data_IF_231057409649
#
_entry.id   IF_231057409649
#
_cell.length_a   1.000
_cell.length_b   1.000
_cell.length_c   1.000
_cell.angle_alpha   90.00
_cell.angle_beta   90.00
_cell.angle_gamma   90.00
#
_symmetry.space_group_name_H-M   'P 1'
#
loop_
_entity.id
_entity.type
_entity.pdbx_description
1 polymer ?
#
# COMPACT_ATOMS: atom_id res chain seq x y z
N UNK A 1 23.53 29.43 48.42
CA UNK A 1 23.31 30.25 47.01
C UNK A 1 24.42 29.86 45.61
N UNK A 2 24.26 29.04 44.68
CA UNK A 2 25.67 28.24 44.36
C UNK A 2 24.80 28.44 42.15
N UNK A 3 25.23 29.28 41.37
CA UNK A 3 24.64 28.86 40.33
C UNK A 3 24.83 27.58 39.41
N UNK A 4 24.32 26.44 38.83
CA UNK A 4 24.29 25.59 38.14
C UNK A 4 24.48 26.25 36.75
N UNK A 5 25.69 26.65 36.10
CA UNK A 5 25.88 26.60 35.20
C UNK A 5 25.20 25.37 34.21
N UNK A 6 23.77 25.63 33.91
CA UNK A 6 23.32 24.82 32.13
C UNK A 6 24.43 25.09 31.10
N UNK A 7 25.36 23.91 31.02
CA UNK A 7 25.92 23.27 29.76
C UNK A 7 25.25 22.79 28.82
N UNK A 8 24.49 23.37 27.75
CA UNK A 8 23.95 23.50 26.58
C UNK A 8 25.34 23.02 25.66
N UNK A 9 25.29 21.37 25.55
CA UNK A 9 26.44 20.91 24.72
C UNK A 9 25.41 20.65 23.32
N UNK A 10 25.61 21.92 22.04
CA UNK A 10 25.53 22.15 20.83
C UNK A 10 26.27 20.69 20.38
N UNK A 11 25.56 19.52 19.84
CA UNK A 11 26.56 18.42 19.60
C UNK A 11 25.85 17.18 18.90
N UNK A 12 24.95 17.94 17.47
CA UNK A 12 24.79 17.06 15.89
C UNK A 12 24.48 17.84 15.20
N UNK A 13 24.89 18.87 15.15
CA UNK A 13 25.34 19.38 13.61
C UNK A 13 26.61 19.01 13.07
N UNK A 14 26.47 17.79 12.31
CA UNK A 14 27.42 16.80 11.29
C UNK A 14 26.59 16.89 9.65
N UNK A 15 26.61 17.68 9.12
CA UNK A 15 25.93 18.01 7.34
C UNK A 15 26.21 16.85 6.72
N UNK A 16 27.03 15.75 7.15
CA UNK A 16 27.50 14.66 6.06
C UNK A 16 26.71 13.37 6.22
N UNK A 17 25.64 13.24 7.11
CA UNK A 17 24.59 11.97 7.38
C UNK A 17 23.64 12.27 6.46
N UNK A 18 23.58 10.72 5.78
CA UNK A 18 22.49 10.44 4.68
C UNK A 18 21.12 9.99 5.53
N UNK A 19 20.27 10.74 4.36
CA UNK A 19 18.88 10.47 4.98
C UNK A 19 18.44 9.13 5.54
N UNK A 20 19.15 8.22 5.31
CA UNK A 20 18.38 7.11 6.31
C UNK A 20 19.50 7.32 7.96
N UNK A 21 20.62 8.00 8.36
CA UNK A 21 21.52 7.99 9.35
C UNK A 21 20.42 9.07 10.18
N UNK A 22 19.72 9.74 9.38
CA UNK A 22 18.98 10.80 10.11
C UNK A 22 17.50 10.23 10.52
N UNK A 23 17.33 9.25 9.90
CA UNK A 23 16.09 8.45 10.23
C UNK A 23 16.54 7.68 11.56
N UNK A 24 17.69 7.21 11.77
CA UNK A 24 17.95 6.08 12.75
C UNK A 24 18.09 7.09 13.97
N UNK A 25 18.56 8.38 13.96
CA UNK A 25 19.53 9.05 15.09
C UNK A 25 18.09 9.47 15.61
N UNK A 26 17.05 9.85 14.98
CA UNK A 26 15.87 10.54 15.40
C UNK A 26 15.22 9.25 16.35
N UNK A 27 14.91 7.93 16.21
CA UNK A 27 14.56 6.72 16.68
C UNK A 27 15.68 6.10 18.14
N UNK A 28 16.80 6.74 18.16
CA UNK A 28 17.57 5.94 19.14
C UNK A 28 17.83 7.34 20.47
N UNK A 29 17.51 8.28 19.77
CA UNK A 29 18.19 10.00 20.62
C UNK A 29 16.92 10.11 21.64
N UNK A 30 16.11 9.32 22.54
CA UNK A 30 16.00 10.04 23.78
C UNK A 30 16.93 10.84 24.31
N UNK A 31 16.58 11.68 25.10
CA UNK A 31 17.34 12.56 26.08
C UNK A 31 18.29 11.99 27.31
N UNK A 32 17.84 10.65 27.20
CA UNK A 32 18.42 9.73 28.50
C UNK A 32 19.49 9.16 28.03
N UNK A 33 19.72 8.86 26.81
CA UNK A 33 20.74 7.99 26.01
C UNK A 33 21.43 8.46 25.42
N UNK A 34 23.53 8.18 25.42
CA UNK A 34 24.29 8.67 24.69
C UNK A 34 23.86 8.02 23.98
N UNK A 35 24.00 8.17 22.38
CA UNK A 35 24.07 7.70 21.18
C UNK A 35 25.58 7.32 20.86
N UNK A 36 26.03 5.89 21.04
CA UNK A 36 27.99 5.53 20.91
C UNK A 36 27.95 5.35 19.62
N UNK A 37 28.79 5.77 18.63
CA UNK A 37 28.92 5.06 17.18
C UNK A 37 29.15 3.79 17.60
N UNK A 38 29.25 2.77 18.22
CA UNK A 38 28.93 1.29 18.76
C UNK A 38 27.86 0.70 18.21
N UNK A 39 27.26 1.15 18.88
CA UNK A 39 25.36 1.23 18.46
C UNK A 39 25.31 1.62 17.59
N UNK A 40 25.45 2.44 16.63
CA UNK A 40 24.78 2.83 15.32
C UNK A 40 25.67 1.75 14.32
N UNK A 41 26.79 1.15 14.39
CA UNK A 41 27.66 0.49 13.71
C UNK A 41 26.86 -1.07 14.03
N UNK A 42 26.26 -1.74 15.21
CA UNK A 42 25.79 -2.59 15.00
C UNK A 42 24.73 -2.74 14.65
N UNK A 43 24.26 -1.47 14.62
CA UNK A 43 22.50 -1.52 14.02
C UNK A 43 22.60 -1.13 12.33
N UNK A 44 23.43 -0.81 11.74
CA UNK A 44 24.37 -1.20 10.06
C UNK A 44 24.02 -2.11 9.56
N UNK A 45 24.66 -3.25 11.14
CA UNK A 45 25.65 -4.50 10.39
C UNK A 45 23.96 -5.51 10.50
N UNK A 46 22.99 -5.52 11.65
CA UNK A 46 21.65 -5.89 11.71
C UNK A 46 21.06 -5.79 10.47
N UNK A 47 21.04 -4.22 9.86
CA UNK A 47 20.24 -3.71 8.88
C UNK A 47 20.43 -4.51 7.23
N UNK A 48 22.24 -4.47 7.36
CA UNK A 48 23.25 -5.17 6.26
C UNK A 48 22.53 -6.77 6.01
N UNK A 49 22.76 -7.53 7.67
CA UNK A 49 22.26 -8.55 7.57
C UNK A 49 20.65 -9.18 7.06
N UNK A 50 20.05 -8.83 7.47
CA UNK A 50 18.42 -8.55 7.20
C UNK A 50 18.22 -8.06 5.53
N UNK A 51 19.06 -7.35 5.11
CA UNK A 51 19.26 -6.90 3.74
C UNK A 51 19.14 -8.45 2.83
N UNK A 52 20.63 -8.52 3.22
CA UNK A 52 21.01 -10.36 2.87
C UNK A 52 20.12 -10.89 2.91
N UNK A 53 19.51 -11.33 3.66
CA UNK A 53 18.80 -12.64 4.29
C UNK A 53 17.26 -12.49 2.95
N UNK A 54 16.69 -11.52 3.09
CA UNK A 54 15.71 -10.98 1.98
C UNK A 54 16.08 -11.23 0.57
N UNK A 55 17.32 -10.28 0.42
CA UNK A 55 17.74 -10.99 -1.21
C UNK A 55 17.64 -12.57 -1.56
N UNK A 56 17.91 -13.38 -0.11
CA UNK A 56 17.15 -15.25 -0.41
C UNK A 56 16.00 -15.44 -0.61
N UNK A 57 15.46 -14.61 0.14
CA UNK A 57 14.08 -15.13 0.68
C UNK A 57 13.06 -14.91 -0.76
N UNK A 58 12.43 -16.26 -0.73
CA UNK A 58 11.09 -15.59 -1.48
C UNK A 58 10.18 -15.35 -1.42
N UNK A 59 9.43 -14.14 -1.87
CA UNK A 59 8.68 -13.29 -1.45
C UNK A 59 7.30 -12.97 -2.28
N UNK A 60 6.28 -13.02 -2.45
CA UNK A 60 5.02 -13.11 -2.66
C UNK A 60 4.61 -11.75 -2.94
N UNK A 61 4.61 -10.87 -3.83
CA UNK A 61 3.61 -9.68 -3.69
C UNK A 61 2.93 -9.54 -4.56
N UNK A 62 1.56 -9.74 -4.09
CA UNK A 62 -0.13 -9.66 -4.51
C UNK A 62 -0.68 -8.19 -4.43
N UNK A 63 -1.07 -7.49 -5.55
CA UNK A 63 -1.34 -6.47 -5.57
C UNK A 63 -3.02 -6.81 -5.84
N UNK A 64 -3.84 -6.36 -5.07
CA UNK A 64 -5.81 -6.33 -4.58
C UNK A 64 -6.53 -4.91 -5.42
N UNK A 65 -7.21 -5.34 -6.12
CA UNK A 65 -8.00 -3.92 -6.35
C UNK A 65 -8.16 -3.89 -7.98
N UNK A 66 -9.30 -2.72 -8.52
CA UNK A 66 -9.42 -2.56 -9.69
C UNK A 66 -8.46 -1.70 -10.51
N UNK A 67 -7.69 -0.97 -12.16
CA UNK A 67 -6.81 -1.02 -12.06
C UNK A 67 -7.28 0.69 -12.59
N UNK A 68 -7.59 1.81 -11.56
CA UNK A 68 -8.17 2.87 -12.04
C UNK A 68 -7.20 3.82 -12.02
N UNK A 69 -6.59 4.14 -11.23
CA UNK A 69 -4.59 4.80 -11.61
C UNK A 69 -3.45 4.40 -11.97
N UNK A 70 -3.82 3.15 -12.30
CA UNK A 70 -2.48 2.16 -12.50
C UNK A 70 -1.28 2.70 -13.22
N UNK A 71 -1.77 3.78 -14.18
CA UNK A 71 -0.90 4.45 -14.60
C UNK A 71 0.37 5.43 -14.04
N UNK A 72 -0.45 5.09 -12.69
CA UNK A 72 0.55 6.03 -11.79
C UNK A 72 1.16 5.07 -10.97
N UNK A 73 0.42 4.32 -10.50
CA UNK A 73 0.93 3.62 -9.25
C UNK A 73 1.71 2.32 -9.42
N UNK A 74 1.24 1.82 -10.65
CA UNK A 74 2.18 0.40 -10.92
C UNK A 74 3.23 0.27 -11.45
N UNK A 75 4.17 1.80 -12.24
CA UNK A 75 5.18 1.78 -12.18
C UNK A 75 6.60 2.35 -10.71
N UNK A 76 5.39 2.88 -9.94
CA UNK A 76 6.20 3.10 -8.31
C UNK A 76 6.18 1.62 -7.74
N UNK A 77 5.18 0.94 -7.76
CA UNK A 77 5.18 -0.48 -7.01
C UNK A 77 6.45 -1.40 -7.96
N UNK A 78 6.62 -1.23 -9.38
CA UNK A 78 7.62 -2.22 -9.52
C UNK A 78 8.95 -1.83 -9.38
N UNK A 79 8.67 -0.95 -9.03
CA UNK A 79 10.43 0.11 -8.81
C UNK A 79 10.78 0.30 -7.33
N UNK A 80 9.62 0.16 -6.84
CA UNK A 80 10.07 0.42 -4.80
C UNK A 80 9.64 -1.14 -4.10
N UNK A 81 8.80 -1.65 -4.75
CA UNK A 81 8.67 -3.28 -4.62
C UNK A 81 9.55 -4.44 -5.71
N UNK A 82 8.67 -4.54 -6.52
CA UNK A 82 9.27 -5.53 -7.10
C UNK A 82 10.91 -5.80 -7.67
N UNK A 83 10.96 -4.72 -7.87
CA UNK A 83 12.68 -4.80 -8.09
C UNK A 83 13.67 -4.61 -6.91
N UNK A 84 13.14 -4.33 -5.51
CA UNK A 84 14.13 -4.37 -4.92
C UNK A 84 14.59 -5.42 -4.40
N UNK A 85 13.67 -6.48 -4.33
CA UNK A 85 14.20 -7.71 -4.01
C UNK A 85 13.63 -9.27 -5.10
N UNK A 86 14.91 -9.20 -5.80
CA UNK A 86 14.98 -9.77 -7.14
C UNK A 86 14.52 -11.74 -7.03
N UNK A 87 13.89 -11.93 -5.83
CA UNK A 87 13.69 -13.19 -5.59
C UNK A 87 11.34 -12.69 -5.33
N UNK A 88 11.21 -11.76 -5.67
CA UNK A 88 10.05 -11.09 -5.39
C UNK A 88 8.74 -12.08 -6.66
N UNK A 89 8.05 -12.44 -6.70
CA UNK A 89 6.93 -12.76 -7.32
C UNK A 89 5.53 -12.12 -7.56
N UNK A 90 5.25 -11.28 -9.15
CA UNK A 90 3.98 -10.63 -8.98
C UNK A 90 2.70 -11.79 -9.02
N UNK A 91 2.14 -11.49 -8.31
CA UNK A 91 0.96 -12.13 -8.24
C UNK A 91 -0.39 -10.89 -8.33
N UNK A 92 -1.16 -10.56 -9.37
CA UNK A 92 -2.55 -10.00 -9.24
C UNK A 92 -3.52 -10.42 -9.22
N UNK A 93 -5.03 -10.12 -8.48
CA UNK A 93 -6.25 -10.71 -8.23
C UNK A 93 -7.14 -8.97 -9.01
N UNK A 94 -7.36 -9.10 -9.96
CA UNK A 94 -8.40 -7.77 -9.95
C UNK A 94 -9.51 -7.96 -10.44
N UNK A 95 -10.66 -7.10 -10.48
CA UNK A 95 -11.99 -7.21 -10.90
C UNK A 95 -11.72 -6.80 -12.49
N UNK A 96 -12.05 -7.47 -13.56
CA UNK A 96 -11.99 -6.77 -15.01
C UNK A 96 -12.72 -5.11 -14.53
N UNK A 97 -12.29 -4.07 -15.18
CA UNK A 97 -12.83 -3.11 -14.91
C UNK A 97 -12.41 -1.94 -16.18
N UNK A 98 -13.35 -0.73 -16.50
CA UNK A 98 -12.55 0.05 -18.05
C UNK A 98 -11.31 -0.07 -17.83
N UNK A 99 -10.69 0.08 -16.89
CA UNK A 99 -9.48 0.92 -16.55
C UNK A 99 -8.18 -0.59 -16.47
N UNK A 100 -8.27 -1.82 -16.92
CA UNK A 100 -7.91 -2.91 -16.81
C UNK A 100 -7.04 -3.38 -18.07
N UNK A 101 -7.04 -2.29 -18.62
CA UNK A 101 -6.15 -2.14 -20.20
C UNK A 101 -4.62 -1.42 -19.37
N UNK A 102 -4.62 -0.71 -18.74
CA UNK A 102 -3.93 -0.16 -17.55
C UNK A 102 -2.39 -1.66 -17.11
N UNK A 103 -2.76 -2.62 -16.91
CA UNK A 103 -2.24 -3.62 -16.31
C UNK A 103 -1.27 -4.03 -17.62
N UNK A 104 -1.65 -4.08 -18.75
CA UNK A 104 -0.52 -4.02 -20.03
C UNK A 104 0.60 -3.68 -19.79
N UNK A 105 1.28 -2.96 -19.11
CA UNK A 105 2.13 -1.89 -18.17
C UNK A 105 3.22 -3.00 -17.60
N UNK A 106 2.76 -3.70 -17.02
CA UNK A 106 3.24 -5.17 -16.43
C UNK A 106 4.38 -5.59 -17.68
N UNK A 107 3.86 -5.84 -18.82
CA UNK A 107 5.18 -6.49 -19.65
C UNK A 107 6.71 -5.39 -19.76
N UNK A 108 6.38 -4.36 -19.39
CA UNK A 108 7.46 -3.67 -19.13
C UNK A 108 7.94 -3.65 -18.30
N UNK A 109 7.21 -3.14 -16.65
CA UNK A 109 8.03 -3.61 -15.51
C UNK A 109 8.05 -4.29 -14.58
N UNK A 110 7.33 -5.18 -14.75
CA UNK A 110 7.35 -6.65 -13.84
C UNK A 110 8.58 -7.47 -14.67
N UNK A 111 9.23 -8.16 -13.03
CA UNK A 111 10.77 -9.12 -13.22
C UNK A 111 9.91 -10.32 -13.49
N UNK A 112 9.56 -10.31 -12.40
CA UNK A 112 8.72 -12.29 -12.60
C UNK A 112 6.87 -11.73 -12.55
N UNK A 113 6.26 -12.56 -13.17
CA UNK A 113 4.78 -12.93 -13.44
C UNK A 113 4.15 -14.13 -13.19
N UNK A 114 4.32 -14.46 -11.79
CA UNK A 114 3.86 -15.88 -11.15
C UNK A 114 2.40 -15.94 -11.47
N UNK A 115 1.56 -14.94 -11.48
CA UNK A 115 -0.37 -15.50 -11.16
C UNK A 115 -0.69 -14.06 -11.86
N UNK A 116 -1.71 -14.19 -12.89
CA UNK A 116 -2.39 -12.78 -13.19
C UNK A 116 -4.22 -13.66 -13.23
N UNK A 117 -4.87 -13.21 -12.43
CA UNK A 117 -6.20 -12.83 -12.41
C UNK A 117 -6.80 -11.84 -12.67
N UNK A 118 -7.89 -11.58 -13.46
CA UNK A 118 -8.45 -10.91 -14.31
C UNK A 118 -9.83 -11.33 -14.54
N UNK A 119 -11.02 -10.80 -13.59
CA UNK A 119 -12.54 -11.66 -13.80
C UNK A 119 -13.38 -10.76 -13.64
N UNK A 120 -14.67 -10.99 -14.02
CA UNK A 120 -15.87 -9.99 -14.18
C UNK A 120 -16.39 -10.32 -12.64
N UNK A 121 -16.81 -9.28 -11.70
CA UNK A 121 -17.05 -9.12 -10.20
C UNK A 121 -18.24 -10.01 -10.35
N UNK A 122 -18.86 -10.60 -10.28
CA UNK A 122 -20.08 -11.49 -9.40
C UNK A 122 -20.69 -11.45 -8.00
N UNK A 123 -22.10 -10.91 -7.62
CA UNK A 123 -22.41 -10.34 -6.42
C UNK A 123 -22.40 -12.25 -6.01
N UNK A 124 -21.37 -12.06 -4.54
CA UNK A 124 -21.46 -13.04 -3.58
C UNK A 124 -22.62 -13.45 -2.37
N UNK A 125 -22.99 -14.62 -2.15
CA UNK A 125 -24.18 -14.57 -1.98
C UNK A 125 -24.03 -14.11 0.02
N UNK A 126 -24.97 -13.13 0.46
CA UNK A 126 -25.21 -12.56 1.44
C UNK A 126 -25.78 -13.47 2.71
N UNK A 127 -25.36 -13.90 3.59
CA UNK A 127 -25.69 -14.96 4.85
C UNK A 127 -25.86 -14.09 5.88
N UNK A 128 -26.72 -14.82 6.42
CA UNK A 128 -27.31 -14.34 7.98
C UNK A 128 -26.17 -13.85 8.60
N UNK A 129 -24.89 -14.68 9.14
CA UNK A 129 -23.62 -13.88 9.61
C UNK A 129 -23.23 -12.90 8.91
N UNK A 130 -23.41 -12.55 7.36
CA UNK A 130 -22.44 -11.55 6.97
C UNK A 130 -23.37 -9.84 7.43
N UNK A 131 -24.67 -10.13 7.89
CA UNK A 131 -25.53 -9.34 8.09
C UNK A 131 -25.98 -9.04 9.48
N UNK A 132 -24.90 -9.84 9.89
CA UNK A 132 -24.62 -9.93 11.76
C UNK A 132 -23.43 -9.11 12.20
N UNK A 133 -22.61 -9.73 11.33
CA UNK A 133 -21.06 -8.80 11.52
C UNK A 133 -20.83 -7.56 10.86
N UNK A 134 -21.52 -7.15 9.69
CA UNK A 134 -21.10 -5.86 9.07
C UNK A 134 -21.92 -4.88 9.07
N UNK A 135 -21.52 -3.87 9.00
CA UNK A 135 -22.29 -2.64 8.85
C UNK A 135 -22.55 -2.33 7.23
N UNK A 136 -23.80 -2.36 6.75
CA UNK A 136 -24.14 -1.99 5.59
C UNK A 136 -23.28 -0.39 4.98
N UNK A 137 -23.13 0.61 6.16
CA UNK A 137 -22.45 1.93 6.19
C UNK A 137 -20.77 1.68 6.06
N UNK A 138 -20.40 0.18 5.96
CA UNK A 138 -18.89 0.13 5.86
C UNK A 138 -18.36 0.34 4.68
N UNK A 139 -19.21 0.14 3.40
CA UNK A 139 -18.92 0.74 1.83
C UNK A 139 -20.05 0.96 1.37
N UNK A 140 -19.34 2.21 0.38
CA UNK A 140 -20.42 2.53 -0.41
C UNK A 140 -21.61 1.79 -1.42
N UNK A 141 -20.60 0.11 -1.68
CA UNK A 141 -21.83 -0.63 -1.88
C UNK A 141 -22.39 -1.36 -0.65
N UNK A 142 -22.25 -0.78 0.06
CA UNK A 142 -23.08 -1.86 1.41
C UNK A 142 -22.05 -3.29 1.97
N UNK A 143 -23.09 -4.27 2.18
CA UNK A 143 -21.65 -5.76 2.49
C UNK A 143 -21.59 -5.85 1.85
N UNK A 144 -22.00 -6.21 0.32
CA UNK A 144 -21.52 -6.73 -1.33
C UNK A 144 -20.47 -5.95 -1.48
N UNK A 145 -19.89 -4.50 -1.30
CA UNK A 145 -18.75 -3.76 -1.16
C UNK A 145 -17.77 -4.22 -0.80
N UNK A 146 -17.95 -5.08 1.08
CA UNK A 146 -17.12 -5.24 1.60
C UNK A 146 -16.69 -7.17 1.15
N UNK A 147 -17.48 -7.88 0.61
CA UNK A 147 -17.35 -9.07 0.60
C UNK A 147 -16.73 -9.16 -0.43
N UNK A 148 -16.89 -8.44 -1.34
CA UNK A 148 -16.41 -8.59 -2.78
C UNK A 148 -14.77 -7.58 -2.39
N UNK A 149 -14.45 -7.21 -1.77
CA UNK A 149 -13.10 -6.61 -1.68
C UNK A 149 -12.27 -7.65 -0.28
N UNK A 150 -13.15 -8.58 0.18
CA UNK A 150 -12.40 -9.97 1.32
C UNK A 150 -12.09 -10.80 0.24
N UNK A 151 -13.12 -10.95 -0.92
CA UNK A 151 -12.34 -12.06 -1.95
C UNK A 151 -11.54 -11.91 -2.68
N UNK A 152 -11.64 -10.10 -3.25
CA UNK A 152 -10.00 -9.82 -3.72
C UNK A 152 -8.77 -10.25 -2.81
N UNK A 153 -8.99 -10.26 -1.72
CA UNK A 153 -7.63 -9.99 -0.80
C UNK A 153 -7.38 -11.62 -0.12
N UNK A 154 -8.44 -12.54 -0.63
CA UNK A 154 -8.33 -13.88 -0.29
C UNK A 154 -8.01 -14.61 -1.39
N UNK A 155 -8.49 -14.09 -2.38
CA UNK A 155 -8.24 -14.74 -3.91
C UNK A 155 -6.57 -14.59 -3.79
N UNK A 156 -5.93 -13.69 -3.10
CA UNK A 156 -4.57 -13.35 -3.37
C UNK A 156 -3.79 -14.79 -2.78
N UNK A 157 -4.38 -15.27 -1.25
CA UNK A 157 -3.81 -16.30 -0.76
C UNK A 157 -4.34 -17.42 -1.42
N UNK A 158 -5.55 -17.72 -2.30
CA UNK A 158 -5.84 -18.68 -3.32
C UNK A 158 -4.68 -18.63 -4.46
N UNK A 159 -4.21 -17.92 -4.89
CA UNK A 159 -3.10 -18.10 -6.11
C UNK A 159 -1.99 -18.45 -5.50
N UNK A 160 -1.80 -17.68 -4.44
CA UNK A 160 -0.08 -17.79 -3.72
C UNK A 160 -0.13 -19.12 -3.25
N UNK A 161 -1.18 -19.59 -3.06
CA UNK A 161 -1.19 -21.68 -2.52
C UNK A 161 -1.18 -21.78 -3.97
N UNK A 162 -1.93 -21.73 -5.06
CA UNK A 162 -1.60 -23.13 -6.19
C UNK A 162 -0.75 -22.67 -6.76
N UNK A 163 -0.13 -21.33 -6.61
CA UNK A 163 1.35 -21.36 -7.18
C UNK A 163 2.55 -22.16 -6.55
N UNK A 164 2.70 -22.05 -5.07
CA UNK A 164 3.35 -22.68 -4.39
C UNK A 164 3.25 -24.59 -4.49
N UNK A 165 1.94 -24.63 -4.66
CA UNK A 165 1.80 -26.18 -5.04
C UNK A 165 2.25 -26.99 -6.02
N UNK A 166 2.14 -25.84 -7.29
CA UNK A 166 2.62 -25.86 -8.40
C UNK A 166 4.03 -26.27 -8.79
N UNK A 167 4.55 -25.69 -7.89
CA UNK A 167 6.30 -25.24 -7.87
C UNK A 167 7.02 -26.28 -6.66
N UNK A 168 6.05 -27.14 -6.05
CA UNK A 168 6.79 -27.27 -4.37
C UNK A 168 8.17 -26.47 -3.99
N UNK A 169 7.35 -25.60 -3.76
CA UNK A 169 7.90 -24.37 -2.65
C UNK A 169 7.16 -23.78 -1.82
N UNK A 170 7.59 -23.16 -0.59
CA UNK A 170 6.91 -22.22 -0.08
C UNK A 170 7.54 -20.79 0.23
N UNK A 171 6.75 -19.56 -0.04
CA UNK A 171 7.14 -18.46 0.35
C UNK A 171 7.46 -17.86 1.74
N UNK A 172 8.74 -17.13 1.78
CA UNK A 172 9.72 -16.61 2.98
C UNK A 172 8.15 -15.39 3.59
N UNK A 173 7.55 -14.51 2.82
CA UNK A 173 7.05 -13.36 3.01
C UNK A 173 6.19 -13.08 1.84
N UNK A 174 4.91 -12.69 2.35
CA UNK A 174 3.86 -12.00 1.52
C UNK A 174 3.59 -10.72 2.27
N UNK A 175 3.82 -9.89 1.12
CA UNK A 175 3.21 -8.84 0.50
C UNK A 175 2.03 -8.43 -0.05
N UNK A 176 1.37 -7.98 0.65
CA UNK A 176 -0.53 -7.75 0.07
C UNK A 176 -0.08 -5.82 -0.04
N UNK A 177 -0.85 -5.48 -1.34
CA UNK A 177 -0.80 -3.62 -1.45
C UNK A 177 -1.82 -4.15 -2.34
N UNK A 178 -2.49 -3.04 -2.54
CA UNK A 178 -3.42 -2.27 -3.50
C UNK A 178 -2.84 -2.23 -4.63
N UNK A 179 -3.58 -1.84 -6.13
CA UNK A 179 -3.53 -1.20 -6.91
C UNK A 179 -3.15 0.05 -7.52
N UNK A 180 -3.59 0.63 -6.52
CA UNK A 180 -3.68 2.25 -6.26
C UNK A 180 -3.18 2.75 -5.36
N UNK A 181 -2.07 1.57 -4.71
CA UNK A 181 -0.87 2.55 -4.07
C UNK A 181 0.06 2.96 -4.93
N UNK A 182 0.34 4.37 -4.87
CA UNK A 182 1.78 4.91 -4.74
C UNK A 182 2.49 4.74 -4.09
N UNK A 183 3.69 4.27 -4.59
CA UNK A 183 5.33 4.42 -3.41
C UNK A 183 6.44 5.20 -4.18
N UNK A 184 6.73 6.10 -3.35
CA UNK A 184 7.81 7.38 -2.98
C UNK A 184 8.98 6.29 -2.54
N UNK A 185 8.98 5.75 -2.03
CA UNK A 185 10.43 5.15 -1.52
C UNK A 185 10.33 3.72 -2.02
N UNK A 186 11.69 3.02 -1.65
CA UNK A 186 11.73 1.54 -1.67
C UNK A 186 11.14 0.76 -0.08
N UNK A 187 10.57 -0.24 -0.59
CA UNK A 187 10.09 -1.01 0.94
C UNK A 187 11.28 -1.57 1.48
N UNK A 188 11.41 -0.85 2.83
CA UNK A 188 12.29 -1.02 3.91
C UNK A 188 12.92 -2.58 4.01
N UNK A 189 13.93 -2.86 4.56
CA UNK A 189 14.37 -4.66 4.51
C UNK A 189 13.66 -4.59 6.75
N UNK A 190 13.30 -3.66 7.12
CA UNK A 190 13.18 -3.48 8.75
C UNK A 190 11.06 -4.04 8.63
N UNK A 191 10.58 -3.96 7.72
CA UNK A 191 9.10 -4.01 7.35
C UNK A 191 8.72 -5.18 7.22
N UNK A 192 9.94 -6.15 7.46
CA UNK A 192 9.41 -7.66 7.26
C UNK A 192 10.12 -8.11 8.96
N UNK A 193 8.78 -8.15 9.79
CA UNK A 193 8.69 -8.93 10.97
C UNK A 193 8.96 -10.17 10.93
N UNK A 194 10.22 -10.59 12.39
CA UNK A 194 9.82 -11.96 12.40
C UNK A 194 8.93 -12.42 13.20
N UNK A 195 8.68 -13.70 13.22
CA UNK A 195 8.18 -14.48 14.55
C UNK A 195 6.50 -14.05 13.78
N UNK A 196 5.61 -14.48 14.96
CA UNK A 196 3.98 -14.09 14.73
C UNK A 196 3.45 -12.73 14.47
N UNK A 197 4.52 -11.59 13.73
CA UNK A 197 4.03 -10.49 13.49
C UNK A 197 3.26 -10.29 12.39
N UNK A 198 2.67 -9.76 12.12
CA UNK A 198 1.95 -8.88 10.93
C UNK A 198 2.11 -7.54 10.81
N UNK A 199 2.93 -7.17 9.92
CA UNK A 199 3.26 -5.47 9.93
C UNK A 199 1.87 -4.98 8.66
N UNK A 200 1.05 -4.05 9.17
CA UNK A 200 0.18 -2.67 8.87
C UNK A 200 0.79 -1.37 9.01
N UNK A 201 0.26 -0.35 7.66
CA UNK A 201 0.22 0.93 7.94
C UNK A 201 -0.29 1.45 9.01
N UNK A 202 0.47 2.70 9.65
CA UNK A 202 -0.13 3.69 10.75
C UNK A 202 -1.23 4.26 9.73
N UNK A 203 -2.22 4.81 10.60
CA UNK A 203 -3.31 5.73 10.28
C UNK A 203 -4.02 4.97 9.56
N UNK A 204 -5.29 5.64 9.41
CA UNK A 204 -6.59 5.49 8.64
C UNK A 204 -6.83 3.97 9.07
N UNK A 205 -7.30 3.89 10.26
CA UNK A 205 -7.32 2.92 11.16
C UNK A 205 -8.87 2.84 11.48
N UNK A 206 -10.23 3.42 11.44
CA UNK A 206 -11.42 3.20 11.38
C UNK A 206 -11.69 2.55 12.45
N UNK A 207 -11.27 2.78 13.34
CA UNK A 207 -11.09 1.76 14.85
C UNK A 207 -10.70 0.13 15.03
N UNK A 208 -10.20 0.21 13.72
CA UNK A 208 -9.45 -1.33 13.71
C UNK A 208 -8.15 -1.11 13.13
N UNK A 209 -7.01 -2.18 12.18
CA UNK A 209 -5.99 -1.80 11.37
C UNK A 209 -6.21 -1.39 10.02
N UNK A 210 -4.88 -0.46 9.62
CA UNK A 210 -5.22 -0.18 8.28
C UNK A 210 -5.14 -1.78 7.21
N UNK A 211 -6.27 -1.63 6.63
CA UNK A 211 -6.25 -2.99 5.62
C UNK A 211 -5.69 -2.70 3.80
N UNK A 212 -5.17 -1.59 4.04
CA UNK A 212 -4.40 -1.27 2.89
C UNK A 212 -3.18 -1.60 2.52
N UNK A 213 -2.54 -2.09 3.04
CA UNK A 213 -1.19 -3.02 2.73
C UNK A 213 -0.93 -4.13 3.99
N UNK A 214 -0.58 -5.12 3.69
CA UNK A 214 0.25 -6.17 4.77
C UNK A 214 1.33 -6.61 4.28
N UNK A 215 2.38 -7.03 5.80
CA UNK A 215 3.48 -7.88 4.91
C UNK A 215 3.47 -8.40 6.03
N UNK A 216 3.89 -9.81 6.12
CA UNK A 216 4.26 -11.17 7.16
C UNK A 216 4.36 -12.43 6.08
N UNK A 217 5.14 -13.03 7.44
CA UNK A 217 5.26 -14.40 6.59
C UNK A 217 4.18 -15.63 6.46
N UNK A 218 4.53 -16.42 5.99
CA UNK A 218 3.42 -17.57 5.38
C UNK A 218 2.26 -17.63 6.17
N UNK A 219 2.86 -17.90 7.84
CA UNK A 219 1.47 -18.53 8.41
C UNK A 219 0.78 -17.08 9.05
N UNK A 220 1.37 -15.95 8.99
CA UNK A 220 0.56 -14.68 9.12
C UNK A 220 0.02 -14.06 8.64
N UNK A 221 0.21 -14.64 7.20
CA UNK A 221 -0.25 -14.02 6.05
C UNK A 221 -1.64 -15.03 6.01
N UNK A 222 -1.56 -16.14 5.94
CA UNK A 222 -2.91 -16.95 5.35
C UNK A 222 -3.66 -16.42 6.49
N UNK A 223 -3.79 -16.09 8.09
CA UNK A 223 -4.46 -15.58 8.43
C UNK A 223 -5.27 -14.36 8.14
N UNK A 224 -4.25 -13.58 8.17
CA UNK A 224 -4.59 -12.24 7.55
C UNK A 224 -5.35 -11.79 5.86
N UNK A 225 -4.98 -12.56 5.19
CA UNK A 225 -5.23 -12.71 3.49
C UNK A 225 -6.76 -13.24 3.78
N UNK A 226 -7.36 -14.21 4.85
CA UNK A 226 -8.33 -15.07 5.06
C UNK A 226 -9.39 -14.47 5.39
N UNK A 227 -10.08 -13.28 4.58
CA UNK A 227 -10.92 -12.01 4.95
C UNK A 227 -12.19 -12.34 4.72
N UNK A 228 -12.73 -13.78 3.77
CA UNK A 228 -14.48 -13.67 3.80
C UNK A 228 -14.03 -15.55 4.97
N UNK A 229 -13.13 -16.31 4.68
CA UNK A 229 -13.15 -17.61 5.08
C UNK A 229 -13.24 -17.01 6.84
N UNK A 230 -12.73 -16.56 7.33
CA UNK A 230 -12.78 -15.99 8.93
C UNK A 230 -14.11 -15.75 9.62
N UNK A 231 -14.88 -14.70 8.45
CA UNK A 231 -15.99 -14.35 9.00
C UNK A 231 -17.13 -15.15 9.71
N UNK A 232 -17.72 -16.49 9.28
CA UNK A 232 -18.18 -16.97 10.59
C UNK A 232 -17.89 -17.18 12.18
N UNK A 233 -16.54 -17.06 11.84
CA UNK A 233 -15.65 -17.21 13.49
C UNK A 233 -16.01 -15.80 13.94
N UNK A 234 -16.04 -14.89 13.41
CA UNK A 234 -16.06 -13.13 14.01
C UNK A 234 -18.06 -13.16 14.32
N UNK A 235 -18.52 -13.79 13.85
CA UNK A 235 -19.77 -13.89 14.60
C UNK A 235 -20.05 -14.66 15.54
N UNK A 236 -19.30 -16.12 15.51
CA UNK A 236 -19.23 -17.02 17.00
C UNK A 236 -18.48 -16.21 17.91
N UNK A 237 -17.76 -15.36 17.55
CA UNK A 237 -17.08 -14.37 18.77
C UNK A 237 -18.01 -13.48 19.41
N UNK A 238 -18.93 -12.95 18.61
CA UNK A 238 -20.00 -11.95 19.01
C UNK A 238 -19.62 -10.79 18.39
N UNK A 239 -19.17 -10.93 17.27
CA UNK A 239 -18.52 -9.43 16.67
C UNK A 239 -19.95 -9.14 15.57
N UNK A 240 -20.01 -7.64 15.93
CA UNK A 240 -21.38 -7.09 15.08
C UNK A 240 -21.45 -5.61 14.92
N UNK A 241 -21.59 -5.08 13.75
CA UNK A 241 -21.73 -3.69 12.93
C UNK A 241 -20.40 -3.26 12.96
N UNK A 242 -19.45 -4.68 12.13
CA UNK A 242 -18.62 -3.95 12.26
C UNK A 242 -17.93 -3.05 10.73
N UNK A 243 -16.80 -2.57 10.43
CA UNK A 243 -16.46 -2.38 9.30
C UNK A 243 -15.33 -3.06 8.89
N UNK A 244 -14.61 -2.82 7.38
CA UNK A 244 -13.23 -3.73 7.24
C UNK A 244 -12.03 -3.29 8.05
N UNK A 245 -12.13 -2.49 8.67
CA UNK A 245 -10.48 -2.29 8.93
C UNK A 245 -10.94 -2.90 11.01
N UNK A 246 -11.95 -2.82 11.39
CA UNK A 246 -12.47 -3.97 12.79
C UNK A 246 -12.30 -5.27 12.26
N UNK A 247 -12.70 -5.67 11.54
CA UNK A 247 -13.06 -7.59 10.95
C UNK A 247 -11.75 -7.59 10.72
N UNK A 248 -10.96 -6.37 10.06
CA UNK A 248 -9.33 -6.78 10.23
C UNK A 248 -8.82 -7.25 11.14
N UNK A 249 -8.65 -6.09 12.33
CA UNK A 249 -8.09 -6.33 13.40
C UNK A 249 -8.53 -7.47 14.21
N UNK A 250 -9.99 -7.78 14.65
CA UNK A 250 -10.75 -8.93 14.82
C UNK A 250 -9.88 -10.16 14.52
N UNK A 251 -9.85 -10.49 12.95
CA UNK A 251 -9.42 -11.24 12.33
C UNK A 251 -7.86 -11.64 12.62
N UNK A 252 -7.42 -11.04 12.85
CA UNK A 252 -5.70 -11.24 13.53
C UNK A 252 -5.81 -11.23 15.08
N UNK A 253 -6.57 -10.48 15.74
CA UNK A 253 -6.52 -10.63 17.53
C UNK A 253 -7.22 -11.99 17.48
N UNK A 254 -8.41 -12.88 17.09
CA UNK A 254 -8.96 -14.15 17.39
C UNK A 254 -7.83 -15.22 17.17
N UNK A 255 -7.29 -14.96 16.22
CA UNK A 255 -6.71 -16.09 15.46
C UNK A 255 -4.81 -15.64 16.51
N UNK A 256 -4.69 -14.90 17.07
CA UNK A 256 -3.40 -14.64 17.97
C UNK A 256 -2.22 -14.34 17.28
N UNK A 257 -2.71 -13.61 16.34
CA UNK A 257 -1.30 -13.08 15.36
C UNK A 257 -1.18 -11.19 15.82
N UNK A 258 -0.25 -11.31 16.33
CA UNK A 258 0.18 -10.06 16.69
C UNK A 258 0.67 -9.07 15.67
N UNK A 259 -0.07 -7.65 15.93
CA UNK A 259 0.65 -6.60 14.51
C UNK A 259 1.32 -5.62 15.13
N UNK A 260 2.06 -4.90 14.43
CA UNK A 260 2.89 -3.67 14.55
C UNK A 260 2.24 -2.86 13.25
N UNK A 261 2.18 -1.68 13.95
CA UNK A 261 1.80 -0.89 12.84
C UNK A 261 3.24 0.12 12.27
N UNK A 262 3.78 0.64 11.03
CA UNK A 262 4.21 1.14 10.39
C UNK A 262 4.40 2.52 9.76
N UNK A 263 4.93 3.50 9.80
CA UNK A 263 4.81 4.60 8.50
C UNK A 263 5.46 3.71 7.47
N UNK A 264 5.26 4.14 6.35
CA UNK A 264 5.26 3.57 5.34
C UNK A 264 5.39 4.43 3.73
N UNK A 265 6.03 4.34 2.91
CA UNK A 265 6.14 5.68 1.82
C UNK A 265 5.17 5.06 0.57
N UNK A 266 3.85 4.75 0.92
CA UNK A 266 3.37 5.17 -0.18
C UNK A 266 1.68 5.77 0.42
N UNK A 267 0.94 5.97 -0.47
CA UNK A 267 -0.51 6.78 -0.37
C UNK A 267 -0.95 6.20 -1.68
N UNK A 268 -2.88 5.92 -1.09
CA UNK A 268 -3.53 5.58 -1.97
C UNK A 268 -4.34 6.60 -2.77
N UNK A 269 -3.67 6.75 -4.10
CA UNK A 269 -4.17 7.70 -5.38
C UNK A 269 -6.44 7.74 -5.06
N UNK A 270 -6.48 9.00 -5.24
CA UNK A 270 -7.86 8.59 -5.20
C UNK A 270 -8.66 9.78 -5.74
N UNK A 271 -9.47 10.05 -6.11
CA UNK A 271 -10.35 10.70 -6.88
C UNK A 271 -11.87 11.38 -6.66
N UNK A 272 -11.45 10.99 -5.18
CA UNK A 272 -13.00 11.13 -4.33
C UNK A 272 -12.78 12.56 -3.77
N UNK A 273 -13.91 13.57 -4.35
CA UNK A 273 -14.36 14.55 -3.44
C UNK A 273 -14.55 14.72 -2.22
N UNK A 274 -14.08 15.86 -1.41
CA UNK A 274 -14.24 15.72 0.36
C UNK A 274 -14.42 16.75 0.44
N UNK A 275 -15.98 16.72 1.04
CA UNK A 275 -16.38 18.20 1.81
C UNK A 275 -15.76 18.00 3.29
N UNK A 276 -14.74 19.01 3.68
CA UNK A 276 -14.44 18.91 5.00
C UNK A 276 -14.84 20.36 5.39
N UNK A 277 -15.30 20.97 6.37
CA UNK A 277 -15.27 22.31 6.66
C UNK A 277 -13.90 22.40 7.80
N UNK A 278 -13.66 23.67 7.68
CA UNK A 278 -14.04 24.53 6.94
C UNK A 278 -12.95 24.87 5.56
N UNK A 279 -12.22 24.10 5.52
CA UNK A 279 -11.01 24.06 4.13
C UNK A 279 -10.98 22.90 3.09
N UNK A 280 -11.61 21.61 3.36
CA UNK A 280 -11.87 20.56 2.58
C UNK A 280 -10.56 20.23 2.07
N UNK A 281 -9.44 20.06 3.11
CA UNK A 281 -7.88 19.34 2.59
C UNK A 281 -7.61 18.20 2.93
N UNK A 282 -8.17 17.15 3.20
CA UNK A 282 -7.45 15.89 3.58
C UNK A 282 -7.45 14.88 2.96
N UNK A 283 -6.37 15.78 1.84
CA UNK A 283 -6.07 14.43 0.67
C UNK A 283 -4.14 15.39 0.72
N UNK A 284 -3.68 14.21 0.71
CA UNK A 284 -1.98 14.56 0.61
C UNK A 284 -1.70 14.50 -0.69
N UNK A 285 -0.92 16.00 -0.99
CA UNK A 285 -0.08 15.61 -2.16
C UNK A 285 0.61 14.30 -2.39
N UNK A 286 0.98 13.75 -3.75
CA UNK A 286 1.66 12.99 -4.18
C UNK A 286 3.19 13.36 -4.07
N UNK A 287 3.62 14.44 -3.76
CA UNK A 287 4.68 14.91 -3.98
C UNK A 287 5.33 15.38 -2.37
N UNK A 288 4.40 14.86 -1.60
CA UNK A 288 4.76 15.11 0.21
C UNK A 288 6.61 14.01 0.61
N UNK A 289 6.91 14.71 1.04
CA UNK A 289 8.59 13.88 1.11
C UNK A 289 8.51 12.71 1.79
N UNK A 290 7.20 13.04 2.94
CA UNK A 290 7.55 11.99 4.39
C UNK A 290 6.77 10.38 3.86
N UNK A 291 6.80 9.18 4.45
CA UNK A 291 5.66 8.52 4.64
C UNK A 291 4.35 8.74 5.06
N UNK A 292 3.62 8.61 3.92
CA UNK A 292 1.96 8.75 4.04
C UNK A 292 1.02 7.99 4.61
N UNK A 293 1.82 6.41 4.70
CA UNK A 293 1.19 5.24 5.43
C UNK A 293 0.01 4.86 4.82
N UNK A 294 -0.53 5.08 3.35
CA UNK A 294 -1.57 4.62 2.45
C UNK A 294 -2.55 5.81 3.17
N UNK A 295 -2.27 6.92 3.29
CA UNK A 295 -3.68 7.91 3.08
C UNK A 295 -3.87 8.70 1.98
N UNK A 296 -4.94 8.77 1.67
CA UNK A 296 -5.39 9.31 0.23
C UNK A 296 -4.61 10.17 0.48
N UNK A 297 -3.98 10.18 -1.49
CA UNK A 297 -3.24 11.45 -2.54
C UNK A 297 -3.93 11.32 -3.70
N UNK A 298 -3.32 12.69 -4.06
CA UNK A 298 -3.41 13.04 -5.70
C UNK A 298 -2.55 13.62 -5.74
N UNK A 299 -1.87 13.65 -7.71
CA UNK A 299 -1.14 14.77 -8.01
C UNK A 299 -1.73 16.31 -7.81
N UNK A 300 -1.04 17.11 -7.36
CA UNK A 300 -2.16 18.37 -7.43
C UNK A 300 -0.78 19.31 -7.08
N UNK A 301 -0.85 20.90 -7.44
CA UNK A 301 0.05 22.03 -6.56
C UNK A 301 -0.78 22.14 -5.28
N UNK A 302 0.31 21.59 -3.57
CA UNK A 302 -0.02 22.13 -2.70
C UNK A 302 -0.02 23.20 -2.48
N UNK A 303 -1.50 23.33 -1.87
CA UNK A 303 -2.24 24.52 -1.16
C UNK A 303 -1.99 24.93 0.35
N UNK A 304 -1.56 23.75 0.86
CA UNK A 304 -1.63 23.99 2.56
C UNK A 304 0.12 22.92 2.64
N UNK A 305 1.25 23.33 3.08
CA UNK A 305 2.73 22.75 2.92
C UNK A 305 3.05 23.10 4.63
N UNK A 306 4.01 22.89 5.31
CA UNK A 306 4.25 22.93 6.94
C UNK A 306 3.47 23.27 8.33
N UNK A 307 4.10 24.34 8.78
CA UNK A 307 2.81 25.20 9.36
C UNK A 307 1.53 24.92 9.41
N UNK A 308 1.15 25.29 7.79
CA UNK A 308 -0.27 25.47 8.05
C UNK A 308 -0.69 23.88 7.69
N UNK A 309 -0.37 22.79 7.17
CA UNK A 309 -0.49 21.48 7.25
C UNK A 309 -0.08 20.89 8.40
N UNK A 310 0.50 21.38 9.25
CA UNK A 310 0.78 21.01 11.17
C UNK A 310 -0.91 21.13 11.40
N UNK A 311 -1.50 22.62 11.28
CA UNK A 311 -2.24 23.14 12.10
C UNK A 311 -3.43 22.67 11.63
N UNK A 312 -3.91 22.11 10.28
CA UNK A 312 -4.78 21.41 9.80
C UNK A 312 -4.97 19.99 10.09
N UNK A 313 -3.80 19.14 10.55
CA UNK A 313 -3.95 17.71 10.93
C UNK A 313 -4.12 17.87 12.33
N UNK A 314 -3.99 18.69 13.32
CA UNK A 314 -3.85 18.75 14.51
C UNK A 314 -5.40 18.73 14.50
N UNK A 315 -6.10 19.79 14.06
CA UNK A 315 -7.80 19.56 14.00
C UNK A 315 -9.06 18.40 13.53
N UNK A 316 -8.05 17.63 12.90
CA UNK A 316 -8.38 16.60 12.20
C UNK A 316 -9.16 15.42 13.66
N UNK A 317 -10.39 14.92 13.55
CA UNK A 317 -10.88 13.96 14.24
C UNK A 317 -9.89 12.39 13.88
N UNK A 318 -9.54 11.79 14.87
CA UNK A 318 -8.69 10.83 15.01
C UNK A 318 -8.65 9.52 14.12
N UNK A 319 -10.05 9.44 14.51
CA UNK A 319 -10.69 8.07 13.32
C UNK A 319 -10.57 8.56 11.89
N UNK A 320 -10.63 9.81 11.55
CA UNK A 320 -10.26 10.61 9.94
C UNK A 320 -9.07 9.71 9.72
N UNK A 321 -8.92 9.43 8.52
CA UNK A 321 -7.71 9.06 7.24
C UNK A 321 -6.47 9.95 7.90
N UNK A 322 -5.52 10.16 9.04
CA UNK A 322 -4.73 10.76 9.72
C UNK A 322 -3.84 10.08 8.83
N UNK A 323 -2.80 11.56 8.21
CA UNK A 323 -2.01 11.27 7.76
C UNK A 323 -0.88 11.56 8.77
N UNK A 324 -0.23 10.31 9.33
CA UNK A 324 0.65 10.10 10.05
C UNK A 324 2.15 10.33 9.28
N UNK A 325 2.24 12.03 8.75
CA UNK A 325 3.53 12.68 8.53
C UNK A 325 4.27 13.00 9.68
N UNK A 326 5.90 13.02 9.39
CA UNK A 326 6.98 13.45 10.47
C UNK A 326 6.29 15.20 9.74
N UNK A 327 6.51 16.11 11.39
CA UNK A 327 6.05 17.33 11.54
C UNK A 327 6.56 18.33 10.23
N UNK A 328 6.09 19.07 9.70
CA UNK A 328 6.68 19.80 8.11
C UNK A 328 7.07 19.04 6.78
N UNK A 329 6.62 17.61 6.77
CA UNK A 329 6.65 16.95 5.76
C UNK A 329 5.25 16.60 4.77
N UNK A 330 4.49 16.86 5.17
CA UNK A 330 2.76 16.54 4.60
C UNK A 330 2.33 17.90 4.09
N UNK A 331 2.14 17.68 2.44
CA UNK A 331 1.64 18.47 2.02
C UNK A 331 0.32 18.10 1.50
N UNK A 332 -0.62 19.39 1.39
CA UNK A 332 -2.00 19.15 1.09
C UNK A 332 -2.73 19.54 -0.24
N UNK A 333 -3.40 19.09 -0.72
CA UNK A 333 -4.23 19.80 -1.92
C UNK A 333 -5.27 19.91 -1.58
N UNK A 334 -5.53 20.64 -2.26
CA UNK A 334 -7.58 20.86 -2.42
C UNK A 334 -8.43 19.36 -3.11
N UNK A 335 -9.26 19.50 -2.14
CA UNK A 335 -9.79 17.74 -2.77
C UNK A 335 -11.56 18.14 -2.87
N UNK A 336 -12.12 19.41 -2.53
CA UNK A 336 -13.30 19.74 -2.96
C UNK A 336 -13.84 19.19 -4.55
N UNK A 337 -13.06 19.91 -5.52
CA UNK A 337 -13.20 19.38 -6.95
C UNK A 337 -12.53 18.40 -7.54
N UNK A 338 -12.86 18.25 -8.74
CA UNK A 338 -12.01 17.09 -9.72
C UNK A 338 -10.49 17.60 -9.40
N UNK A 339 -9.62 16.91 -9.78
CA UNK A 339 -8.36 16.94 -10.13
C UNK A 339 -7.86 17.82 -10.91
N UNK A 340 -7.03 19.15 -10.54
CA UNK A 340 -6.39 20.07 -11.37
C UNK A 340 -6.42 19.72 -12.90
N UNK A 341 -6.82 20.56 -14.00
CA UNK A 341 -6.53 20.03 -15.47
C UNK A 341 -5.35 20.05 -16.15
N UNK A 342 -3.85 20.68 -15.58
CA UNK A 342 -2.70 20.20 -15.38
C UNK A 342 -1.87 18.67 -14.68
N UNK A 343 -2.73 18.18 -13.73
CA UNK A 343 -2.57 17.14 -12.56
C UNK A 343 -1.42 16.26 -13.35
N UNK A 344 -1.33 16.06 -14.65
CA UNK A 344 -0.40 14.84 -15.19
C UNK A 344 0.93 15.78 -15.48
N UNK A 345 1.23 17.37 -15.59
CA UNK A 345 2.32 17.90 -15.23
C UNK A 345 3.29 18.23 -13.68
N UNK A 346 1.78 18.20 -12.88
CA UNK A 346 2.39 17.97 -11.71
C UNK A 346 2.88 16.66 -11.17
N UNK A 347 2.03 15.20 -12.13
CA UNK A 347 2.77 13.92 -11.62
C UNK A 347 4.13 14.08 -12.34
N UNK A 348 4.43 14.56 -13.63
CA UNK A 348 5.27 14.49 -14.34
C UNK A 348 6.69 15.02 -13.43
N UNK A 349 6.09 15.77 -12.85
CA UNK A 349 7.92 16.61 -12.47
C UNK A 349 7.88 16.05 -11.09
N UNK A 350 7.11 15.21 -9.94
CA UNK A 350 7.83 14.71 -9.18
C UNK A 350 8.24 13.55 -9.18
N UNK A 351 7.47 12.91 -10.26
CA UNK A 351 7.49 11.52 -10.14
C UNK A 351 8.57 11.02 -11.18
N UNK A 352 9.21 12.42 -11.87
CA UNK A 352 10.42 12.18 -12.54
C UNK A 352 10.24 11.31 -13.97
N UNK A 353 10.81 11.37 -14.76
CA UNK A 353 11.19 11.42 -16.43
C UNK A 353 10.73 9.63 -16.99
N UNK A 354 11.18 8.92 -16.09
CA UNK A 354 10.76 7.48 -16.45
C UNK A 354 9.16 7.07 -16.12
N UNK A 355 8.56 7.05 -15.12
CA UNK A 355 7.72 7.43 -14.59
C UNK A 355 6.43 8.34 -15.33
N UNK A 356 6.97 9.21 -15.85
CA UNK A 356 6.40 10.32 -16.56
C UNK A 356 5.97 9.53 -18.21
N UNK A 357 7.39 8.69 -18.59
CA UNK A 357 7.04 8.26 -19.81
C UNK A 357 5.98 6.98 -20.16
N UNK A 358 6.77 6.09 -18.85
CA UNK A 358 5.35 4.95 -18.48
C UNK A 358 4.08 5.24 -18.48
N UNK A 359 3.75 6.55 -17.86
CA UNK A 359 2.30 6.53 -17.45
C UNK A 359 1.51 7.12 -19.08
N UNK A 360 2.63 7.87 -20.02
CA UNK A 360 1.77 8.33 -21.51
C UNK A 360 2.08 7.52 -22.46
N UNK A 361 2.68 6.37 -22.13
CA UNK A 361 3.16 5.60 -23.46
C UNK A 361 1.91 4.45 -23.06
N UNK A 362 0.76 4.10 -21.92
CA UNK A 362 -0.15 3.21 -21.71
C UNK A 362 -1.44 4.08 -21.65
N UNK A 363 -0.98 5.30 -21.50
CA UNK A 363 -2.58 5.76 -21.23
C UNK A 363 -2.98 6.45 -23.39
N UNK A 364 -1.74 6.21 -23.99
CA UNK A 364 -1.63 6.77 -25.30
C UNK A 364 -1.59 5.38 -26.38
N UNK A 365 -1.39 4.65 -25.88
CA UNK A 365 -1.29 2.65 -26.44
C UNK A 365 -2.78 2.60 -27.24
N UNK A 366 -2.59 2.50 -28.52
CA UNK A 366 -3.45 1.79 -29.21
C UNK A 366 -4.51 1.03 -28.80
N UNK A 367 -5.57 0.56 -29.54
CA UNK A 367 -5.85 -1.12 -29.05
C UNK A 367 -5.19 -2.32 -29.92
N UNK A 368 -4.57 -2.50 -30.60
CA UNK A 368 -3.79 -3.19 -31.22
C UNK A 368 -2.06 -3.36 -30.78
N UNK A 369 -1.73 -2.27 -29.96
CA UNK A 369 -0.96 -2.32 -29.12
C UNK A 369 -1.21 -2.54 -27.68
N UNK A 370 -2.29 -2.21 -26.92
CA UNK A 370 -2.93 -3.00 -26.05
C UNK A 370 -2.81 -4.46 -25.79
N UNK A 371 -3.39 -4.98 -26.70
CA UNK A 371 -3.67 -6.44 -27.47
C UNK A 371 -2.29 -7.21 -27.47
N UNK A 372 -1.14 -6.74 -28.05
CA UNK A 372 -0.15 -7.14 -28.09
C UNK A 372 0.52 -7.13 -27.14
N UNK A 373 0.60 -5.89 -26.29
CA UNK A 373 1.31 -5.86 -24.67
C UNK A 373 0.47 -7.08 -23.85
N UNK A 374 -0.41 -7.32 -23.79
CA UNK A 374 -1.23 -8.45 -23.25
C UNK A 374 -0.76 -9.44 -23.47
N UNK A 375 -0.97 -10.04 -24.72
CA UNK A 375 0.13 -11.08 -25.12
C UNK A 375 1.16 -11.45 -24.73
N UNK A 376 1.81 -10.35 -24.92
CA UNK A 376 3.50 -10.81 -24.55
C UNK A 376 3.72 -11.04 -23.21
N UNK A 377 2.48 -9.74 -22.25
CA UNK A 377 2.53 -10.26 -20.56
C UNK A 377 2.01 -11.78 -20.50
N UNK A 378 1.14 -12.30 -21.09
CA UNK A 378 0.71 -13.63 -20.97
C UNK A 378 1.77 -14.96 -21.32
N UNK A 379 2.52 -14.30 -22.35
CA UNK A 379 3.78 -15.54 -22.29
C UNK A 379 4.88 -15.13 -21.50
N UNK A 380 4.78 -14.11 -20.22
CA UNK A 380 5.84 -14.22 -19.32
C UNK A 380 4.95 -15.00 -18.10
N UNK A 381 3.85 -14.52 -18.27
CA UNK A 381 3.27 -15.19 -16.98
C UNK A 381 3.09 -16.92 -16.80
N UNK A 382 3.58 -17.29 -15.49
CA UNK A 382 3.88 -18.68 -15.24
C UNK A 382 1.87 -19.42 -15.23
N UNK A 383 1.00 -18.24 -14.81
CA UNK A 383 -0.45 -18.62 -14.51
C UNK A 383 -1.39 -17.28 -15.25
N UNK A 384 -1.92 -18.21 -16.23
CA UNK A 384 -2.78 -16.63 -16.56
C UNK A 384 -4.40 -17.17 -16.48
N UNK A 385 -5.49 -16.33 -15.40
CA UNK A 385 -6.55 -16.67 -15.41
C UNK A 385 -7.44 -14.76 -15.97
N UNK A 386 -7.80 -15.06 -16.93
CA UNK A 386 -8.30 -13.46 -17.42
C UNK A 386 -8.79 -13.48 -18.61
N UNK A 387 -9.56 -12.77 -19.14
CA UNK A 387 -10.51 -12.56 -20.24
C UNK A 387 -8.99 -12.54 -21.04
N UNK A 388 -9.81 -12.80 -22.79
CA UNK A 388 -9.16 -12.45 -24.20
C UNK A 388 -8.57 -11.23 -23.84
N UNK A 389 -7.46 -10.57 -24.90
CA UNK A 389 -6.93 -9.02 -24.40
C UNK A 389 -7.62 -8.62 -25.38
N UNK A 390 -8.45 -8.57 -26.43
CA UNK A 390 -9.22 -8.16 -27.15
C UNK A 390 -10.30 -7.49 -26.53
N UNK A 391 -10.76 -8.50 -25.48
CA UNK A 391 -11.99 -7.89 -24.47
C UNK A 391 -11.23 -6.88 -23.50
N UNK A 392 -10.21 -6.92 -22.94
CA UNK A 392 -10.06 -6.39 -22.15
C UNK A 392 -9.52 -4.73 -22.68
N UNK A 393 -8.78 -5.19 -23.95
CA UNK A 393 -8.19 -3.63 -24.57
C UNK A 393 -9.43 -2.76 -25.25
N UNK A 394 -10.73 -3.69 -25.45
CA UNK A 394 -12.28 -3.36 -25.62
C UNK A 394 -13.08 -2.63 -25.42
N UNK A 395 -13.05 -3.31 -23.77
CA UNK A 395 -13.45 -1.70 -23.08
C UNK A 395 -13.22 -1.06 -22.80
N UNK A 396 -11.56 -0.51 -23.21
CA UNK A 396 -11.22 1.14 -23.11
C UNK A 396 -11.99 1.66 -24.06
N UNK A 397 -12.05 1.07 -25.50
CA UNK A 397 -12.25 1.58 -26.45
C UNK A 397 -13.92 2.32 -26.86
N UNK A 398 -15.11 1.91 -25.87
CA UNK A 398 -15.89 2.37 -25.70
C UNK A 398 -16.49 3.33 -25.51
N UNK A 399 -15.90 4.42 -24.99
CA UNK A 399 -15.39 5.41 -24.93
C UNK A 399 -15.70 6.80 -25.70
#
# INVERSE_FOLDING_TARGET
>A
MSRAKMIVHESCKDDSFSIVEKQYSSKLCSPSLRCTTESVSELRNEDKKKKELLLRSRIAVCLVGGARKFELTGPSIAENILNVYPNADLFLNSPLDKDSFKFSIFKDIAPKIASIRIFKPTKLNETDFHRRVFTPRGSPNGIQGLLQYFNLVEGCLTLINAFQIQNDFTYDWIVRTRVDGYWNAPLAPNNFLPNNHYLVPSGSRYGGCNDRLGIGNLNTSQIALSRLSLIPQLDAEGFRQINSETSFKAQLTTQGVKFLENRLPFCVVSAHKFKFPPRGLPVASMSSPGPLSGAYCRPCTPVCAGPCADDFMAILPIDFSRIEGENGTVQLCDAHGEWESDWENNFDRFAGEKLAELRKRVMESKFEKCVKDFDEMKKRAVNWDAPDAKEICGIASRR
#
